data_IF_281559679750
#
_entry.id   IF_281559679750
#
_cell.length_a   1.000
_cell.length_b   1.000
_cell.length_c   1.000
_cell.angle_alpha   90.00
_cell.angle_beta   90.00
_cell.angle_gamma   90.00
#
_symmetry.space_group_name_H-M   'P 1'
#
loop_
_entity.id
_entity.type
_entity.pdbx_description
1 polymer ?
#
# COMPACT_ATOMS: atom_id res chain seq x y z
N UNK A 1 -3.77 -15.30 -12.71
CA UNK A 1 -2.20 -16.07 -11.87
C UNK A 1 -1.15 -15.14 -11.80
N UNK A 2 -0.13 -14.96 -13.11
CA UNK A 2 1.09 -13.94 -13.00
C UNK A 2 0.79 -13.13 -12.40
N UNK A 3 -0.17 -12.01 -12.26
CA UNK A 3 -0.18 -10.72 -12.29
C UNK A 3 -0.50 -10.50 -10.32
N UNK A 4 -1.30 -11.58 -10.12
CA UNK A 4 -1.01 -11.23 -8.66
C UNK A 4 -0.20 -11.69 -7.87
N UNK A 5 0.61 -12.94 -8.37
CA UNK A 5 2.01 -12.80 -8.07
C UNK A 5 2.85 -11.83 -7.87
N UNK A 6 2.84 -11.18 -9.36
CA UNK A 6 3.92 -10.10 -9.59
C UNK A 6 3.80 -8.99 -8.34
N UNK A 7 2.04 -8.11 -8.58
CA UNK A 7 1.72 -7.13 -7.22
C UNK A 7 2.02 -7.68 -5.74
N UNK A 8 2.05 -8.93 -5.70
CA UNK A 8 2.12 -9.41 -4.36
C UNK A 8 3.76 -9.52 -4.04
N UNK A 9 4.54 -9.83 -5.20
CA UNK A 9 5.71 -9.49 -4.38
C UNK A 9 6.69 -8.43 -4.11
N UNK A 10 6.06 -7.55 -4.98
CA UNK A 10 6.48 -5.79 -5.38
C UNK A 10 5.92 -5.11 -4.31
N UNK A 11 4.36 -5.50 -3.03
CA UNK A 11 4.32 -5.43 -2.37
C UNK A 11 4.90 -6.21 -1.37
N UNK A 12 5.66 -6.88 -1.21
CA UNK A 12 6.18 -7.62 -0.07
C UNK A 12 7.67 -7.02 -0.28
N UNK A 13 8.41 -6.94 -1.21
CA UNK A 13 9.56 -6.07 -1.95
C UNK A 13 9.79 -4.87 -1.10
N UNK A 14 8.60 -3.70 -1.45
CA UNK A 14 8.24 -2.48 -0.72
C UNK A 14 8.61 -2.26 0.81
N UNK A 15 7.66 -3.39 1.35
CA UNK A 15 7.41 -3.49 2.80
C UNK A 15 8.89 -3.49 3.37
N UNK A 16 9.35 -5.04 2.86
CA UNK A 16 10.76 -5.01 3.39
C UNK A 16 11.51 -4.04 3.47
N UNK A 17 11.58 -3.28 2.34
CA UNK A 17 12.81 -2.18 1.75
C UNK A 17 12.85 -0.83 3.15
N UNK A 18 11.64 -0.69 3.09
CA UNK A 18 10.97 -0.04 3.95
C UNK A 18 11.26 -0.07 5.54
N UNK A 19 11.14 -1.31 5.98
CA UNK A 19 11.15 -1.67 7.24
C UNK A 19 12.96 -1.54 7.75
N UNK A 20 13.60 -2.44 6.27
CA UNK A 20 15.08 -2.14 6.92
C UNK A 20 15.32 -0.69 6.98
N UNK A 21 15.02 0.00 5.78
CA UNK A 21 15.25 1.50 6.15
C UNK A 21 14.99 2.37 7.47
N UNK A 22 14.04 2.11 7.85
CA UNK A 22 13.59 2.21 9.22
C UNK A 22 14.53 2.11 10.35
N UNK A 23 14.61 0.47 10.38
CA UNK A 23 15.70 -0.13 11.02
C UNK A 23 17.61 0.51 10.68
N UNK A 24 17.90 0.71 9.81
CA UNK A 24 19.05 1.79 9.61
C UNK A 24 19.09 2.95 10.00
N UNK A 25 17.95 3.43 9.95
CA UNK A 25 17.77 5.12 10.70
C UNK A 25 17.63 5.49 11.95
N UNK A 26 17.40 4.13 12.90
CA UNK A 26 16.45 4.47 14.32
C UNK A 26 18.04 4.15 15.01
N UNK A 27 17.50 4.50 16.32
CA UNK A 27 18.50 4.25 17.44
C UNK A 27 18.44 3.51 18.31
N UNK A 28 19.21 2.81 19.03
CA UNK A 28 19.41 1.56 19.52
C UNK A 28 17.55 1.42 20.74
N UNK A 29 16.76 0.68 20.38
CA UNK A 29 16.00 0.92 21.06
C UNK A 29 14.84 1.46 20.55
N UNK A 30 15.22 2.19 19.39
CA UNK A 30 13.58 3.24 18.97
C UNK A 30 13.93 3.23 17.83
N UNK A 31 12.58 2.27 17.34
CA UNK A 31 12.12 2.68 15.43
C UNK A 31 11.40 3.95 15.34
N UNK A 32 12.17 4.95 14.71
CA UNK A 32 11.83 5.54 13.77
C UNK A 32 10.63 5.74 13.43
N UNK A 33 9.69 6.11 12.88
CA UNK A 33 8.69 6.38 12.11
C UNK A 33 7.25 5.03 12.32
N UNK A 34 7.31 4.33 14.15
CA UNK A 34 7.01 3.31 14.03
C UNK A 34 5.20 3.55 13.71
N UNK A 35 4.88 4.32 13.76
CA UNK A 35 2.69 4.72 13.46
C UNK A 35 2.78 4.73 11.62
N UNK A 36 3.84 5.13 10.39
CA UNK A 36 3.70 4.80 9.39
C UNK A 36 4.31 3.24 9.18
N UNK A 37 5.03 3.01 10.00
CA UNK A 37 4.92 1.06 9.70
C UNK A 37 3.98 0.07 10.10
N UNK A 38 3.31 0.99 11.36
CA UNK A 38 2.23 0.02 11.86
C UNK A 38 1.02 0.44 10.52
N UNK A 39 1.04 1.71 9.84
CA UNK A 39 0.00 1.25 8.66
C UNK A 39 0.23 1.32 7.42
N UNK A 40 1.14 1.18 6.99
CA UNK A 40 1.85 0.71 5.77
C UNK A 40 1.56 -1.07 6.12
N UNK A 41 2.00 -1.60 7.28
CA UNK A 41 1.21 -2.84 7.23
C UNK A 41 0.22 -3.00 7.15
N UNK A 42 -0.79 -2.77 7.50
CA UNK A 42 -2.30 -2.47 7.66
C UNK A 42 -2.65 -2.24 6.13
N UNK A 43 -2.23 -1.51 5.59
CA UNK A 43 -2.31 -1.51 4.00
C UNK A 43 -1.91 -2.60 3.35
N UNK A 44 -0.72 -2.98 3.13
CA UNK A 44 0.15 -4.36 3.39
C UNK A 44 -1.07 -5.80 3.12
N UNK A 45 -1.51 -5.62 4.33
CA UNK A 45 -2.83 -6.84 4.73
C UNK A 45 -3.72 -6.48 4.00
N UNK A 46 -4.23 -5.48 3.75
CA UNK A 46 -5.67 -5.30 3.21
C UNK A 46 -5.20 -5.43 1.47
N UNK A 47 -4.54 -4.65 1.22
CA UNK A 47 -4.37 -4.93 -0.29
C UNK A 47 -3.78 -6.27 -0.54
N UNK A 48 -3.39 -7.35 0.04
CA UNK A 48 -3.06 -8.68 -0.06
C UNK A 48 -3.99 -9.33 0.00
N UNK A 49 -5.12 -8.77 0.92
CA UNK A 49 -7.02 -9.45 0.36
C UNK A 49 -7.89 -9.22 -0.78
N UNK A 50 -7.43 -7.92 -1.06
CA UNK A 50 -8.24 -7.40 -2.53
C UNK A 50 -7.50 -8.29 -3.35
N UNK A 51 -6.36 -8.68 -3.44
CA UNK A 51 -5.48 -9.22 -4.29
C UNK A 51 -6.70 -10.75 -4.55
N UNK A 52 -6.82 -11.05 -3.41
CA UNK A 52 -7.22 -12.71 -3.47
C UNK A 52 -9.08 -12.63 -3.53
N UNK A 53 -9.55 -11.52 -3.47
CA UNK A 53 -10.81 -11.06 -3.25
C UNK A 53 -11.24 -10.46 -4.33
N UNK A 54 -10.98 -9.54 -5.16
CA UNK A 54 -11.01 -8.78 -6.31
C UNK A 54 -9.85 -8.45 -7.46
N UNK A 55 -9.40 -9.45 -8.22
CA UNK A 55 -7.95 -9.42 -8.36
C UNK A 55 -8.01 -8.55 -9.55
N UNK A 56 -8.93 -8.51 -10.34
CA UNK A 56 -9.32 -7.29 -11.79
C UNK A 56 -9.20 -5.94 -11.05
N UNK A 57 -10.07 -5.60 -10.11
CA UNK A 57 -9.91 -4.08 -9.53
C UNK A 57 -8.15 -3.65 -9.56
N UNK A 58 -7.18 -4.92 -8.81
CA UNK A 58 -5.96 -5.11 -8.42
C UNK A 58 -5.36 -4.87 -9.44
N UNK A 59 -5.88 -5.07 -10.57
CA UNK A 59 -4.63 -4.86 -12.22
C UNK A 59 -4.12 -3.71 -12.44
N UNK A 60 -4.81 -2.61 -12.24
CA UNK A 60 -4.36 -1.06 -12.01
C UNK A 60 -3.03 -0.74 -11.00
N UNK A 61 -2.54 -1.51 -10.17
CA UNK A 61 -1.53 -1.48 -9.09
C UNK A 61 -0.19 -2.23 -10.05
N UNK A 62 -0.10 -2.88 -11.64
CA UNK A 62 0.76 -3.36 -11.87
C UNK A 62 1.68 -2.39 -12.38
N UNK A 63 1.05 -1.00 -12.75
CA UNK A 63 1.02 0.07 -13.68
C UNK A 63 2.12 1.51 -12.29
N UNK A 64 1.66 1.30 -11.31
CA UNK A 64 2.33 2.16 -10.00
C UNK A 64 3.55 1.36 -9.82
N UNK A 65 4.03 2.52 -9.39
CA UNK A 65 6.19 2.21 -9.09
C UNK A 65 6.10 2.25 -8.31
N UNK A 66 5.53 2.75 -7.00
CA UNK A 66 5.52 2.42 -5.76
C UNK A 66 4.06 2.41 -4.93
N UNK A 67 3.73 0.83 -5.24
CA UNK A 67 2.55 0.87 -4.65
C UNK A 67 1.70 0.83 -2.82
N UNK A 68 3.10 0.68 -2.35
CA UNK A 68 2.66 0.61 -0.91
C UNK A 68 3.26 2.11 -0.11
N UNK A 69 4.05 2.85 -0.87
CA UNK A 69 4.53 4.56 -0.56
C UNK A 69 3.04 4.86 -1.67
N UNK A 70 2.53 5.21 -2.09
CA UNK A 70 1.46 5.93 -2.81
C UNK A 70 0.18 5.64 -2.10
N UNK A 71 -0.31 4.10 -2.01
CA UNK A 71 -1.59 3.92 -1.17
C UNK A 71 -1.45 4.50 0.67
N UNK A 72 -0.31 4.79 1.23
CA UNK A 72 0.13 5.45 2.06
C UNK A 72 -0.33 6.77 2.23
N UNK A 73 0.17 7.38 1.13
CA UNK A 73 0.10 9.06 0.75
C UNK A 73 -1.26 8.88 0.62
N UNK A 74 -1.98 8.34 -0.25
CA UNK A 74 -3.74 8.27 -0.59
C UNK A 74 -4.53 8.14 1.28
N UNK A 75 -3.93 7.15 1.69
CA UNK A 75 -5.20 7.02 3.22
C UNK A 75 -4.37 8.02 3.93
N UNK A 76 -3.60 9.02 3.50
CA UNK A 76 -3.11 10.09 4.24
C UNK A 76 -3.81 11.26 4.52
N UNK A 77 -4.20 11.64 2.95
CA UNK A 77 -4.81 12.90 2.75
C UNK A 77 -6.02 12.31 2.46
N UNK A 78 -6.43 11.52 1.92
CA UNK A 78 -7.97 11.28 1.55
C UNK A 78 -9.16 10.24 1.97
N UNK A 79 -8.25 9.34 3.40
CA UNK A 79 -8.95 8.87 4.34
C UNK A 79 -9.73 9.70 5.28
N UNK A 80 -11.64 9.31 4.88
CA UNK A 80 -12.62 10.23 5.27
C UNK A 80 -12.56 9.10 6.88
N UNK A 81 -13.21 10.29 8.07
CA UNK A 81 -13.26 9.28 9.50
C UNK A 81 -14.35 7.85 9.30
N UNK A 82 -15.26 8.09 8.32
CA UNK A 82 -16.19 6.70 7.97
C UNK A 82 -15.68 5.79 7.40
N UNK A 83 -14.85 5.69 6.08
CA UNK A 83 -14.43 4.90 5.51
C UNK A 83 -13.33 3.86 6.23
N UNK A 84 -13.75 2.79 5.37
CA UNK A 84 -12.68 1.69 5.86
C UNK A 84 -11.68 1.79 5.50
N UNK A 85 -10.30 1.23 5.72
CA UNK A 85 -8.81 1.53 5.04
C UNK A 85 -9.17 0.55 3.69
N UNK A 86 -10.26 -0.74 3.62
CA UNK A 86 -10.49 -0.87 2.14
C UNK A 86 -11.20 -0.34 1.36
N UNK A 87 -11.84 0.25 1.78
CA UNK A 87 -12.90 1.01 0.72
C UNK A 87 -12.06 2.43 0.75
N UNK A 88 -11.34 3.22 1.23
CA UNK A 88 -10.36 3.97 1.03
C UNK A 88 -9.40 3.33 -0.31
N UNK A 89 -8.66 1.98 -0.26
CA UNK A 89 -7.67 1.70 -0.92
C UNK A 89 -8.54 1.34 -2.38
N UNK A 90 -9.35 0.86 -2.32
CA UNK A 90 -10.75 0.86 -3.40
C UNK A 90 -10.97 1.79 -4.22
N UNK A 91 -11.12 3.02 -3.33
CA UNK A 91 -11.47 4.38 -4.06
C UNK A 91 -10.05 4.78 -5.01
N UNK A 92 -9.26 4.40 -4.14
CA UNK A 92 -7.81 4.67 -4.80
C UNK A 92 -7.49 4.55 -6.32
N UNK A 93 -7.25 2.44 -6.22
CA UNK A 93 -7.73 1.73 -7.30
C UNK A 93 -8.36 2.52 -8.01
N UNK A 94 -9.55 2.41 -7.94
CA UNK A 94 -10.49 3.63 -8.63
C UNK A 94 -10.41 4.41 -9.60
N UNK A 95 -9.44 5.55 -8.91
CA UNK A 95 -8.60 7.32 -8.62
C UNK A 95 -7.56 6.54 -9.90
N UNK A 96 -6.84 5.76 -9.71
CA UNK A 96 -5.59 5.27 -10.52
C UNK A 96 -6.36 4.95 -12.05
N UNK A 97 -7.57 3.97 -11.89
CA UNK A 97 -7.64 3.60 -13.53
C UNK A 97 -8.64 4.64 -13.84
N UNK A 98 -9.41 5.67 -13.30
CA UNK A 98 -9.85 6.92 -14.08
C UNK A 98 -8.79 8.07 -14.53
N UNK A 99 -7.65 7.93 -13.98
CA UNK A 99 -6.30 9.02 -14.37
C UNK A 99 -6.69 10.02 -13.49
N UNK A 100 -7.18 10.28 -12.19
CA UNK A 100 -7.51 10.93 -11.25
C UNK A 100 -6.54 11.14 -9.87
N UNK A 101 -5.58 10.35 -9.73
CA UNK A 101 -4.85 10.01 -9.06
C UNK A 101 -3.50 9.69 -9.89
N UNK A 102 -1.85 10.63 -10.04
CA UNK A 102 -0.72 10.07 -10.78
C UNK A 102 -0.67 8.79 -9.70
N UNK A 103 0.28 8.00 -10.31
CA UNK A 103 0.66 6.74 -9.67
C UNK A 103 2.53 6.84 -9.40
#
# INVERSE_FOLDING_TARGET
MKILEMVGKKLEAELELFIMDCHALSKDGIISKSEEIVMKRKIYRSLRCLLKQEPEQCQVLLYTGHILENAYRFVQDQKEEEDSLELTLKKWMCAIENGTCSA
#
